data_IF_225066047352
#
_entry.id   IF_225066047352
#
_cell.length_a   1.000
_cell.length_b   1.000
_cell.length_c   1.000
_cell.angle_alpha   90.00
_cell.angle_beta   90.00
_cell.angle_gamma   90.00
#
_symmetry.space_group_name_H-M   'P 1'
#
loop_
_entity.id
_entity.type
_entity.pdbx_description
1 polymer ?
#
# COMPACT_ATOMS: atom_id res chain seq x y z
N UNK A 1 28.43 13.20 -1.58
CA UNK A 1 27.44 12.28 -0.98
C UNK A 1 26.55 11.60 -2.20
N UNK A 2 26.84 10.78 -2.62
CA UNK A 2 26.34 9.61 -3.88
C UNK A 2 24.63 9.57 -3.52
N UNK A 3 24.10 9.85 -5.15
CA UNK A 3 22.61 10.12 -5.05
C UNK A 3 22.32 8.73 -5.34
N UNK A 4 22.69 7.54 -4.79
CA UNK A 4 22.48 6.25 -5.05
C UNK A 4 21.08 5.55 -4.17
N UNK A 5 21.19 6.32 -2.95
CA UNK A 5 20.10 6.13 -2.02
C UNK A 5 18.48 7.12 -2.11
N UNK A 6 17.77 7.85 -3.30
CA UNK A 6 17.27 8.76 -3.11
C UNK A 6 15.75 7.94 -2.71
N UNK A 7 15.40 6.89 -3.52
CA UNK A 7 14.45 6.19 -3.27
C UNK A 7 14.63 5.43 -2.07
N UNK A 8 15.91 5.12 -1.92
CA UNK A 8 15.94 3.79 -0.31
C UNK A 8 15.38 4.85 1.03
N UNK A 9 16.14 6.37 1.12
CA UNK A 9 16.43 7.13 1.73
C UNK A 9 14.42 7.60 2.18
N UNK A 10 13.73 7.65 0.91
CA UNK A 10 12.37 8.24 0.78
C UNK A 10 11.74 7.07 1.43
N UNK A 11 11.84 5.61 1.03
CA UNK A 11 10.93 4.31 1.66
C UNK A 11 11.52 4.11 3.26
N UNK A 12 12.69 4.57 3.89
CA UNK A 12 12.78 4.31 5.23
C UNK A 12 12.21 5.90 5.51
N UNK A 13 11.63 6.47 5.27
CA UNK A 13 10.64 7.68 5.92
C UNK A 13 9.43 7.14 5.74
N UNK A 14 9.52 6.06 4.98
CA UNK A 14 7.88 5.71 5.40
C UNK A 14 7.26 5.48 6.81
N UNK A 15 5.82 5.68 6.57
CA UNK A 15 5.14 5.78 8.19
C UNK A 15 4.51 4.28 8.51
N UNK A 16 4.17 3.59 9.34
CA UNK A 16 3.58 2.43 9.51
C UNK A 16 2.01 2.56 9.43
N UNK A 17 1.76 1.36 8.79
CA UNK A 17 0.31 0.93 8.47
C UNK A 17 -0.16 0.95 9.95
N UNK A 18 -0.81 1.60 10.92
CA UNK A 18 -1.18 2.05 12.15
C UNK A 18 -2.48 1.76 12.46
N UNK A 19 -3.33 2.33 10.78
CA UNK A 19 -4.69 2.38 11.23
C UNK A 19 -5.65 1.65 12.22
N UNK A 20 -6.50 1.87 12.90
CA UNK A 20 -7.80 0.70 13.51
C UNK A 20 -7.80 -0.06 12.34
N UNK A 21 -8.35 0.60 10.87
CA UNK A 21 -8.76 -0.25 9.92
C UNK A 21 -6.77 -0.97 9.22
N UNK A 22 -6.01 -0.35 9.06
CA UNK A 22 -5.28 -0.92 9.07
C UNK A 22 -5.06 -2.63 9.80
N UNK A 23 -5.06 -2.55 10.36
CA UNK A 23 -5.33 -3.64 11.55
C UNK A 23 -5.90 -4.56 11.58
N UNK A 24 -7.43 -4.35 11.04
CA UNK A 24 -8.78 -4.94 10.87
C UNK A 24 -8.41 -5.69 9.62
N UNK A 25 -7.67 -4.67 8.57
CA UNK A 25 -7.63 -5.58 7.25
C UNK A 25 -6.63 -7.05 7.56
N UNK A 26 -5.21 -6.24 8.46
CA UNK A 26 -4.06 -7.35 8.37
C UNK A 26 -4.37 -8.26 9.22
N UNK A 27 -5.48 -8.44 10.26
CA UNK A 27 -6.04 -9.28 10.93
C UNK A 27 -6.59 -10.13 10.07
N UNK A 28 -8.16 -9.66 9.71
CA UNK A 28 -8.89 -10.51 8.87
C UNK A 28 -8.22 -11.13 7.67
N UNK A 29 -7.22 -10.86 7.13
CA UNK A 29 -6.79 -11.40 5.75
C UNK A 29 -5.54 -12.19 6.72
N UNK A 30 -4.87 -12.38 7.63
CA UNK A 30 -4.12 -13.40 8.29
C UNK A 30 -5.13 -14.57 8.68
N UNK A 31 -6.36 -14.03 9.33
CA UNK A 31 -7.13 -14.91 9.69
C UNK A 31 -7.64 -16.32 8.53
N UNK A 32 -8.50 -15.90 7.53
CA UNK A 32 -8.53 -16.37 6.55
C UNK A 32 -7.57 -16.90 5.82
N UNK A 33 -6.15 -16.71 5.73
CA UNK A 33 -5.07 -17.08 5.29
C UNK A 33 -5.00 -18.38 5.94
N UNK A 34 -4.39 -18.05 7.15
CA UNK A 34 -4.62 -19.39 8.09
C UNK A 34 -5.44 -20.13 8.50
N UNK A 35 -6.61 -19.90 8.11
CA UNK A 35 -8.09 -20.72 8.45
C UNK A 35 -7.81 -21.56 6.78
N UNK A 36 -7.70 -20.71 5.81
CA UNK A 36 -7.95 -21.94 5.05
C UNK A 36 -7.06 -22.93 4.48
N UNK A 37 -5.35 -22.53 4.97
CA UNK A 37 -4.26 -23.51 5.00
C UNK A 37 -4.44 -24.58 6.28
N UNK A 38 -4.72 -24.19 7.27
CA UNK A 38 -5.36 -24.84 8.36
C UNK A 38 -6.16 -26.06 8.04
N UNK A 39 -7.35 -25.63 7.07
CA UNK A 39 -8.46 -26.28 6.41
C UNK A 39 -8.10 -27.91 5.77
N UNK A 40 -6.78 -26.90 4.89
CA UNK A 40 -6.27 -28.27 3.60
C UNK A 40 -5.65 -29.10 4.54
N UNK A 41 -4.52 -28.37 5.66
CA UNK A 41 -3.81 -29.26 5.94
C UNK A 41 -4.64 -30.45 6.92
N UNK A 42 -5.87 -30.06 7.84
CA UNK A 42 -6.76 -31.39 8.67
C UNK A 42 -7.41 -31.98 7.69
N UNK A 43 -7.90 -31.54 6.26
CA UNK A 43 -8.62 -32.68 5.27
C UNK A 43 -7.40 -33.57 5.36
N UNK A 44 -6.26 -33.08 5.02
CA UNK A 44 -5.41 -34.18 4.40
C UNK A 44 -4.93 -35.12 5.61
N UNK A 45 -4.81 -33.98 6.33
CA UNK A 45 -4.80 -35.42 7.93
C UNK A 45 -5.46 -36.23 8.30
N UNK A 46 -7.37 -36.15 7.96
CA UNK A 46 -8.19 -36.74 7.99
C UNK A 46 -8.87 -37.18 7.30
N UNK A 47 -8.32 -37.61 5.98
CA UNK A 47 -8.53 -37.71 4.96
C UNK A 47 -9.86 -39.20 4.57
N UNK A 48 -9.09 -39.72 5.37
CA UNK A 48 -9.87 -41.64 5.02
C UNK A 48 -10.90 -41.27 6.58
N UNK A 49 -10.55 -40.91 7.32
CA UNK A 49 -11.65 -40.76 8.62
C UNK A 49 -12.65 -40.11 8.49
N UNK A 50 -12.76 -38.69 8.09
CA UNK A 50 -14.10 -37.87 8.09
C UNK A 50 -14.98 -37.88 6.76
N UNK A 51 -16.25 -38.26 6.53
CA UNK A 51 -16.87 -38.23 5.42
C UNK A 51 -16.03 -37.45 4.74
N UNK A 52 -17.13 -37.18 3.06
CA UNK A 52 -17.01 -36.12 2.24
C UNK A 52 -17.65 -35.00 2.64
N UNK A 53 -18.83 -35.46 2.96
CA UNK A 53 -20.28 -34.65 3.45
C UNK A 53 -20.00 -33.94 4.54
N UNK A 54 -19.55 -34.89 5.52
CA UNK A 54 -19.26 -33.69 6.72
C UNK A 54 -17.80 -32.51 6.32
N UNK A 55 -16.67 -33.06 5.66
CA UNK A 55 -15.55 -32.10 5.07
C UNK A 55 -16.13 -30.89 4.45
N UNK A 56 -16.94 -30.61 3.67
CA UNK A 56 -18.07 -29.80 3.37
C UNK A 56 -18.60 -28.66 4.47
N UNK A 57 -18.33 -29.27 5.57
CA UNK A 57 -19.13 -28.14 6.86
C UNK A 57 -17.63 -27.41 6.76
N UNK A 58 -16.73 -27.38 6.27
CA UNK A 58 -15.35 -26.62 6.86
C UNK A 58 -15.32 -25.76 5.61
N UNK A 59 -16.44 -25.35 4.50
CA UNK A 59 -16.71 -24.56 3.62
C UNK A 59 -17.38 -22.92 4.33
N UNK A 60 -18.38 -23.45 5.53
CA UNK A 60 -18.72 -22.70 6.43
C UNK A 60 -18.30 -21.60 6.71
N UNK A 61 -17.08 -21.76 7.99
CA UNK A 61 -16.40 -20.94 8.26
C UNK A 61 -15.28 -20.54 7.32
N UNK A 62 -14.94 -20.78 6.66
CA UNK A 62 -14.33 -20.37 5.21
C UNK A 62 -14.85 -19.41 4.68
N UNK A 63 -16.03 -19.78 4.12
CA UNK A 63 -17.02 -18.33 3.84
C UNK A 63 -16.88 -17.00 4.47
N UNK A 64 -17.35 -17.75 6.05
CA UNK A 64 -17.50 -16.34 7.01
C UNK A 64 -16.32 -15.78 7.30
N UNK A 65 -14.60 -16.13 7.55
CA UNK A 65 -13.54 -15.24 7.46
C UNK A 65 -13.69 -14.55 5.81
N UNK A 66 -13.97 -15.34 5.07
CA UNK A 66 -14.02 -14.88 3.68
C UNK A 66 -14.59 -13.51 3.66
N UNK A 67 -16.04 -13.16 4.02
CA UNK A 67 -17.12 -12.14 4.13
C UNK A 67 -16.65 -11.02 4.80
N UNK A 68 -15.87 -11.86 6.00
CA UNK A 68 -15.23 -10.82 7.19
C UNK A 68 -14.18 -9.79 6.88
N UNK A 69 -13.03 -10.73 6.12
CA UNK A 69 -12.13 -9.76 5.14
C UNK A 69 -12.51 -8.78 3.92
N UNK A 70 -13.50 -9.31 3.57
CA UNK A 70 -13.92 -8.96 2.14
C UNK A 70 -14.64 -7.35 2.59
N UNK A 71 -15.40 -7.28 4.18
CA UNK A 71 -16.28 -6.92 4.74
C UNK A 71 -15.05 -5.44 5.28
N UNK A 72 -14.16 -5.85 5.76
CA UNK A 72 -12.92 -4.39 5.93
C UNK A 72 -12.38 -4.47 5.05
N UNK A 73 -12.89 -4.74 4.12
CA UNK A 73 -11.92 -3.98 2.24
C UNK A 73 -12.60 -3.54 2.38
N UNK A 74 -14.33 -3.42 1.50
CA UNK A 74 -15.06 -3.07 1.36
C UNK A 74 -15.35 -1.42 1.79
N UNK A 75 -16.22 -1.95 2.83
CA UNK A 75 -17.15 -0.72 3.90
C UNK A 75 -16.04 0.12 4.75
N UNK A 76 -14.89 -0.15 5.23
CA UNK A 76 -14.14 0.81 5.78
C UNK A 76 -13.37 1.07 4.85
N UNK A 77 -13.35 1.98 4.53
CA UNK A 77 -12.50 3.38 3.44
C UNK A 77 -11.91 4.56 4.36
N UNK A 78 -10.66 4.67 4.32
CA UNK A 78 -10.39 5.97 5.42
C UNK A 78 -11.13 6.62 4.79
N UNK A 79 -11.68 8.04 5.35
CA UNK A 79 -11.82 9.28 4.94
C UNK A 79 -10.90 9.78 4.46
N UNK A 80 -10.66 10.06 3.14
CA UNK A 80 -9.66 10.71 2.28
C UNK A 80 -9.54 12.40 2.94
N UNK A 81 -8.78 12.85 3.29
CA UNK A 81 -8.64 14.10 3.43
C UNK A 81 -9.17 15.06 1.91
N UNK A 82 -9.20 16.15 1.99
CA UNK A 82 -9.74 16.98 0.39
C UNK A 82 -8.03 16.81 0.14
N UNK A 83 -8.38 16.33 -1.29
CA UNK A 83 -6.74 16.19 -1.41
C UNK A 83 -6.27 17.53 -1.95
N UNK A 84 -5.33 17.68 -2.12
CA UNK A 84 -4.77 19.14 -1.76
C UNK A 84 -4.05 18.90 -3.54
N UNK A 85 -3.82 19.81 -4.26
CA UNK A 85 -3.50 20.07 -5.55
C UNK A 85 -2.28 20.36 -5.27
N UNK A 86 -1.16 19.51 -6.30
CA UNK A 86 0.40 20.06 -6.30
C UNK A 86 0.81 19.84 -7.71
N UNK A 87 2.01 20.34 -8.16
CA UNK A 87 2.37 20.61 -9.16
C UNK A 87 4.08 19.36 -8.79
N UNK A 88 4.42 18.74 -9.45
CA UNK A 88 5.64 17.68 -9.08
C UNK A 88 6.02 18.00 -10.51
N UNK A 89 7.87 17.52 -9.76
CA UNK A 89 8.94 17.62 -10.83
C UNK A 89 9.66 16.79 -10.51
N UNK A 90 9.82 15.71 -11.89
CA UNK A 90 10.65 14.57 -11.87
C UNK A 90 12.27 14.71 -11.53
N UNK A 91 12.48 14.37 -10.59
CA UNK A 91 14.13 14.15 -10.06
C UNK A 91 14.87 13.50 -10.31
N UNK A 92 16.28 13.39 -11.04
CA UNK A 92 17.06 12.44 -11.59
C UNK A 92 17.97 11.75 -10.55
N UNK A 93 17.49 10.43 -10.71
CA UNK A 93 18.46 9.40 -9.65
C UNK A 93 19.26 8.58 -10.57
N UNK A 94 20.35 7.89 -9.66
CA UNK A 94 21.26 7.14 -10.05
C UNK A 94 20.76 5.88 -10.21
N UNK A 95 19.64 5.18 -9.69
CA UNK A 95 18.72 4.01 -9.16
C UNK A 95 18.37 3.75 -10.90
N UNK A 96 18.52 2.05 -11.00
CA UNK A 96 18.10 1.91 -12.34
C UNK A 96 16.76 1.71 -12.42
N UNK A 97 16.32 1.68 -13.37
CA UNK A 97 14.93 1.63 -13.64
C UNK A 97 14.39 0.21 -12.90
N UNK A 98 15.22 -0.66 -13.01
CA UNK A 98 15.17 -2.24 -12.53
C UNK A 98 15.05 -2.09 -11.25
N UNK A 99 16.01 -1.64 -10.54
CA UNK A 99 15.57 -1.48 -9.25
C UNK A 99 14.30 -0.71 -8.35
N UNK A 100 13.67 0.42 -9.15
CA UNK A 100 12.67 0.76 -8.97
C UNK A 100 11.14 0.37 -9.29
N UNK A 101 11.23 -0.76 -10.34
CA UNK A 101 10.27 -1.47 -10.58
C UNK A 101 9.07 -1.87 -9.37
N UNK A 102 8.49 -1.50 -9.20
CA UNK A 102 7.12 -2.06 -7.88
C UNK A 102 6.06 -3.02 -8.47
N UNK A 103 5.69 -4.01 -7.70
CA UNK A 103 4.34 -4.51 -8.41
C UNK A 103 3.86 -4.38 -7.32
N UNK A 104 2.32 -3.23 -7.46
CA UNK A 104 1.21 -3.14 -7.19
C UNK A 104 0.25 -2.89 -7.45
N UNK A 105 -1.02 -3.81 -6.94
CA UNK A 105 -2.74 -3.73 -7.06
C UNK A 105 -2.62 -4.10 -8.69
N UNK A 106 -2.01 -5.38 -8.83
CA UNK A 106 -2.16 -6.72 -10.12
C UNK A 106 -1.46 -6.13 -11.63
N UNK A 107 -0.47 -4.55 -11.32
CA UNK A 107 0.20 -4.12 -12.47
C UNK A 107 1.94 -3.65 -12.16
N UNK A 108 2.77 -3.67 -13.35
CA UNK A 108 4.23 -3.25 -13.04
C UNK A 108 4.11 -1.67 -12.84
N UNK A 109 4.46 -0.94 -11.97
CA UNK A 109 4.92 0.42 -12.02
C UNK A 109 6.52 0.76 -11.22
N UNK A 110 6.96 1.73 -11.61
CA UNK A 110 7.82 2.60 -11.92
C UNK A 110 8.16 3.65 -10.97
N UNK A 111 8.79 3.67 -9.78
CA UNK A 111 8.89 4.48 -8.31
C UNK A 111 9.68 5.73 -9.03
N UNK A 112 9.28 6.65 -9.18
CA UNK A 112 9.92 8.18 -9.51
C UNK A 112 9.97 9.13 -8.36
N UNK A 113 11.06 9.61 -8.30
CA UNK A 113 11.42 10.79 -6.93
C UNK A 113 10.41 11.74 -7.48
N UNK A 114 10.24 12.62 -7.00
CA UNK A 114 9.82 13.66 -7.19
C UNK A 114 9.80 14.44 -6.47
N UNK A 115 9.78 16.05 -6.60
CA UNK A 115 9.82 17.22 -5.77
C UNK A 115 8.43 17.96 -6.12
N UNK A 116 7.58 17.90 -5.12
CA UNK A 116 6.20 18.82 -5.35
C UNK A 116 5.86 19.98 -4.80
N UNK A 117 4.85 21.02 -5.16
CA UNK A 117 4.63 22.03 -4.68
C UNK A 117 3.29 22.48 -4.64
N UNK A 118 2.26 21.83 -3.21
CA UNK A 118 1.14 22.53 -3.32
C UNK A 118 0.98 24.11 -3.63
N UNK A 119 0.01 23.75 -4.67
CA UNK A 119 -0.80 25.32 -5.25
C UNK A 119 -1.53 25.76 -3.90
N UNK A 120 -1.39 25.95 -3.19
CA UNK A 120 -2.14 26.60 -2.06
C UNK A 120 -0.61 27.57 -1.42
N UNK A 121 0.72 27.42 -1.67
CA UNK A 121 1.93 28.26 -1.27
C UNK A 121 2.48 27.28 -0.06
N UNK A 122 2.15 26.03 0.32
CA UNK A 122 2.94 24.90 1.38
C UNK A 122 3.96 25.04 0.81
N UNK A 123 4.85 24.81 1.60
CA UNK A 123 6.56 24.24 1.48
C UNK A 123 6.67 23.21 1.04
N UNK A 124 7.25 23.19 -0.59
CA UNK A 124 7.75 21.91 -1.66
C UNK A 124 8.41 21.40 -0.62
N UNK A 125 8.35 19.43 -1.13
CA UNK A 125 8.33 18.63 -0.33
C UNK A 125 9.03 17.51 -1.79
N UNK A 126 9.33 16.66 -1.06
CA UNK A 126 10.38 15.42 -2.00
C UNK A 126 9.20 14.10 -1.58
N UNK A 127 9.02 13.54 -2.72
CA UNK A 127 8.48 12.22 -2.57
C UNK A 127 8.27 11.12 -3.58
N UNK A 128 7.57 10.34 -3.78
CA UNK A 128 7.91 9.60 -4.58
C UNK A 128 6.51 9.10 -5.56
N UNK A 129 6.47 8.85 -6.53
CA UNK A 129 4.93 8.60 -7.27
C UNK A 129 5.12 7.23 -8.01
N UNK A 130 4.27 6.29 -7.53
CA UNK A 130 4.06 5.15 -8.74
C UNK A 130 3.69 5.41 -10.25
N UNK A 131 4.83 5.81 -11.03
CA UNK A 131 4.03 5.79 -12.36
C UNK A 131 4.07 4.36 -13.18
N UNK A 132 2.24 4.03 -13.51
CA UNK A 132 2.29 2.97 -14.75
C UNK A 132 2.60 2.97 -16.02
N UNK A 133 3.14 3.69 -16.67
CA UNK A 133 3.37 4.34 -18.05
C UNK A 133 5.25 3.67 -17.89
N UNK A 134 5.86 4.72 -19.00
CA UNK A 134 7.11 4.53 -19.15
C UNK A 134 7.64 5.75 -18.16
N UNK A 135 8.79 5.31 -17.98
CA UNK A 135 9.53 6.41 -17.08
C UNK A 135 9.60 7.70 -17.85
N UNK A 136 9.00 8.77 -16.87
CA UNK A 136 8.82 10.78 -17.37
C UNK A 136 9.93 10.95 -17.75
N UNK A 137 10.96 11.88 -18.11
CA UNK A 137 11.80 13.06 -18.27
C UNK A 137 12.23 13.46 -17.34
N UNK A 138 13.25 13.44 -16.88
CA UNK A 138 13.88 14.14 -15.54
C UNK A 138 13.56 15.68 -15.76
N UNK A 139 12.81 16.50 -14.87
CA UNK A 139 12.48 17.29 -14.74
C UNK A 139 11.24 17.98 -15.44
N UNK A 140 10.32 16.68 -15.80
CA UNK A 140 9.22 16.81 -16.39
C UNK A 140 8.24 17.46 -15.00
N UNK A 141 6.99 18.18 -15.09
CA UNK A 141 6.30 18.65 -14.55
C UNK A 141 4.78 17.76 -14.44
N UNK A 142 4.69 17.12 -13.46
CA UNK A 142 3.42 16.12 -13.65
C UNK A 142 2.43 16.94 -12.06
N UNK A 143 0.95 16.92 -12.80
CA UNK A 143 -0.07 17.58 -12.09
C UNK A 143 -0.65 16.30 -11.46
N UNK A 144 -0.54 16.90 -9.91
CA UNK A 144 -0.64 15.60 -9.16
C UNK A 144 -1.39 15.80 -8.02
N UNK A 145 -2.38 15.03 -6.62
CA UNK A 145 -2.81 15.33 -6.07
C UNK A 145 -2.38 14.97 -4.68
N UNK A 146 -2.25 15.73 -3.90
CA UNK A 146 -1.71 14.87 -2.00
C UNK A 146 -2.43 14.57 -1.65
N UNK A 147 -2.50 13.27 -1.22
CA UNK A 147 -4.29 12.63 -0.53
C UNK A 147 -4.67 13.22 0.75
N UNK A 148 -3.49 13.00 1.28
CA UNK A 148 -3.19 14.14 2.83
C UNK A 148 -2.60 15.33 3.21
N UNK A 149 -2.62 16.00 3.97
CA UNK A 149 -1.81 17.14 4.25
C UNK A 149 -0.36 16.32 5.22
N UNK A 150 0.97 16.46 4.34
CA UNK A 150 1.74 16.29 5.84
C UNK A 150 2.24 15.18 5.35
N UNK A 151 1.88 14.37 4.47
CA UNK A 151 2.23 12.95 3.73
C UNK A 151 2.48 13.13 2.30
N UNK A 152 3.66 12.20 2.06
CA UNK A 152 4.13 12.43 0.64
C UNK A 152 3.44 11.63 -0.58
N UNK A 153 1.97 11.20 -0.13
CA UNK A 153 1.37 10.32 -0.57
C UNK A 153 0.56 10.81 -2.28
N UNK A 154 1.11 10.70 -3.35
CA UNK A 154 0.55 11.55 -4.54
C UNK A 154 -0.03 10.39 -5.44
N UNK A 155 -1.44 10.98 -5.65
CA UNK A 155 -2.29 10.26 -6.75
C UNK A 155 -1.99 11.12 -7.81
N UNK A 156 -2.32 10.53 -9.46
CA UNK A 156 -3.43 10.71 -10.56
C UNK A 156 -4.53 11.49 -10.46
N UNK A 157 -5.16 12.60 -10.82
CA UNK A 157 -6.21 13.00 -10.58
C UNK A 157 -7.26 12.95 -12.26
N UNK A 158 -8.10 12.97 -11.82
CA UNK A 158 -9.01 12.63 -13.22
C UNK A 158 -8.49 14.01 -14.30
N UNK A 159 -8.62 15.14 -13.45
CA UNK A 159 -8.31 16.23 -14.45
C UNK A 159 -7.55 17.22 -13.83
N UNK A 160 -6.29 17.87 -14.67
CA UNK A 160 -5.95 18.69 -14.09
C UNK A 160 -6.69 20.37 -14.05
N UNK A 161 -6.39 20.96 -12.61
CA UNK A 161 -7.02 21.71 -12.45
C UNK A 161 -6.57 23.26 -12.65
N UNK A 162 -7.35 24.51 -13.00
CA UNK A 162 -6.93 25.55 -13.67
C UNK A 162 -5.48 26.22 -12.49
N UNK A 163 -5.99 26.18 -11.72
CA UNK A 163 -4.63 26.39 -10.43
C UNK A 163 -3.17 25.99 -10.89
N UNK A 164 -3.05 24.32 -11.22
CA UNK A 164 -2.59 23.57 -11.51
C UNK A 164 -1.87 23.99 -12.81
N UNK A 165 -2.11 24.55 -13.55
CA UNK A 165 -1.88 25.26 -14.90
C UNK A 165 -0.99 26.37 -14.56
N UNK A 166 -1.79 27.27 -13.91
CA UNK A 166 -0.96 28.48 -13.71
C UNK A 166 0.21 27.98 -12.75
N UNK A 167 0.27 27.42 -11.96
CA UNK A 167 1.54 27.28 -11.41
C UNK A 167 2.37 26.38 -12.21
N UNK A 168 2.62 25.69 -12.57
CA UNK A 168 3.07 25.23 -13.88
C UNK A 168 3.89 26.24 -14.99
N UNK A 169 2.97 27.13 -15.70
CA UNK A 169 3.27 28.10 -16.09
C UNK A 169 4.35 29.01 -15.76
N UNK A 170 4.16 29.43 -14.07
CA UNK A 170 4.86 29.79 -13.08
C UNK A 170 6.39 29.30 -13.37
N UNK A 171 6.17 28.13 -12.73
CA UNK A 171 7.79 27.04 -12.67
C UNK A 171 8.41 27.17 -13.83
N UNK A 172 7.83 26.90 -14.97
CA UNK A 172 8.50 26.76 -16.28
C UNK A 172 9.02 28.03 -16.76
N UNK A 173 8.68 29.48 -16.02
CA UNK A 173 8.98 30.78 -15.88
C UNK A 173 10.20 31.34 -15.13
N UNK A 174 10.22 30.75 -14.37
CA UNK A 174 10.60 30.57 -13.08
C UNK A 174 11.24 29.18 -12.42
N UNK A 175 12.19 28.38 -12.92
CA UNK A 175 12.41 26.90 -12.38
C UNK A 175 12.47 27.26 -10.80
N UNK A 176 13.43 27.73 -10.43
CA UNK A 176 14.13 27.97 -8.85
C UNK A 176 12.80 28.04 -7.84
N UNK A 177 11.90 28.48 -8.53
CA UNK A 177 10.35 28.25 -7.26
C UNK A 177 10.06 26.64 -6.88
N UNK A 178 10.32 26.20 -7.15
CA UNK A 178 10.74 24.53 -7.04
C UNK A 178 12.68 24.21 -6.56
N UNK A 179 12.66 23.96 -5.46
CA UNK A 179 14.19 23.79 -5.43
C UNK A 179 14.24 21.91 -5.58
N UNK A 180 15.66 21.76 -5.95
CA UNK A 180 15.76 20.29 -6.57
C UNK A 180 16.20 19.58 -5.42
N UNK A 181 16.04 20.06 -4.36
CA UNK A 181 16.01 19.49 -2.56
C UNK A 181 15.07 20.19 -1.81
N UNK A 182 13.86 19.20 -1.12
CA UNK A 182 12.82 19.76 -0.45
C UNK A 182 12.79 18.54 0.78
N UNK A 183 12.61 18.91 1.76
CA UNK A 183 12.18 17.83 2.82
C UNK A 183 11.45 16.85 2.70
N UNK A 184 12.07 15.12 2.81
CA UNK A 184 11.11 14.10 2.28
C UNK A 184 10.11 13.91 3.32
N UNK A 185 8.58 13.69 3.30
CA UNK A 185 7.75 13.53 3.19
C UNK A 185 7.49 12.33 3.53
N UNK A 186 6.82 11.82 4.40
CA UNK A 186 6.68 10.10 4.60
C UNK A 186 5.54 9.77 4.07
N UNK A 187 5.82 8.45 3.55
CA UNK A 187 4.75 7.62 2.72
C UNK A 187 4.01 6.56 3.44
N UNK A 188 2.80 6.45 3.66
CA UNK A 188 2.35 5.59 4.07
C UNK A 188 2.19 4.00 3.85
N UNK A 189 2.68 2.98 4.09
CA UNK A 189 2.85 2.02 4.31
C UNK A 189 1.29 1.34 3.65
N UNK A 190 1.51 0.19 3.07
CA UNK A 190 0.37 -0.73 2.55
C UNK A 190 -0.23 -1.31 4.08
N UNK A 191 -1.68 -1.66 3.85
CA UNK A 191 -1.74 -2.50 5.39
C UNK A 191 -1.54 -3.96 5.45
N UNK A 192 -0.98 -4.22 4.40
CA UNK A 192 -0.47 -5.99 4.56
C UNK A 192 1.36 -6.19 4.95
N UNK A 193 1.83 -4.26 4.56
CA UNK A 193 2.71 -4.57 4.99
C UNK A 193 3.06 -5.14 6.63
N UNK A 194 4.34 -5.76 7.07
CA UNK A 194 4.85 -6.42 7.90
C UNK A 194 5.42 -5.84 9.07
N UNK A 195 5.45 -4.64 8.67
CA UNK A 195 6.90 -3.70 9.40
C UNK A 195 5.56 -2.58 10.01
N UNK A 196 6.14 -1.69 11.23
CA UNK A 196 7.42 -2.85 11.84
C UNK A 196 7.23 -4.26 12.53
N UNK A 197 8.09 -4.71 13.57
CA UNK A 197 8.27 -5.71 13.82
C UNK A 197 6.69 -6.70 14.60
N UNK A 198 5.60 -5.96 15.48
CA UNK A 198 4.77 -6.18 15.71
C UNK A 198 4.15 -6.51 15.03
N UNK A 199 3.35 -6.19 14.08
CA UNK A 199 2.58 -6.25 12.77
C UNK A 199 2.59 -7.27 12.19
N UNK A 200 3.84 -8.17 11.73
CA UNK A 200 4.68 -9.51 11.60
C UNK A 200 3.86 -10.08 12.48
N UNK A 201 4.14 -10.24 13.93
CA UNK A 201 4.01 -10.71 15.23
C UNK A 201 2.21 -10.85 15.18
N UNK A 202 1.25 -9.82 15.10
CA UNK A 202 -0.02 -10.00 14.99
C UNK A 202 -0.40 -10.68 13.72
N UNK A 203 0.10 -10.85 12.23
CA UNK A 203 -0.04 -11.23 10.90
C UNK A 203 0.44 -13.09 11.88
N UNK A 204 1.22 -13.25 12.10
CA UNK A 204 1.60 -14.70 12.42
C UNK A 204 1.04 -15.47 13.56
N UNK A 205 0.55 -14.71 14.65
CA UNK A 205 -0.33 -15.06 15.31
C UNK A 205 -1.97 -15.42 14.85
N UNK A 206 -1.91 -14.18 14.22
CA UNK A 206 -3.83 -14.35 13.34
C UNK A 206 -3.88 -15.92 12.82
N UNK A 207 -2.78 -15.84 12.00
CA UNK A 207 -2.70 -16.95 10.77
C UNK A 207 -2.27 -18.24 11.34
N UNK A 208 -1.54 -18.74 12.53
CA UNK A 208 -1.35 -19.82 12.93
C UNK A 208 -2.12 -20.16 14.21
N UNK A 209 -3.05 -19.29 14.46
CA UNK A 209 -4.29 -19.52 15.76
C UNK A 209 -5.31 -19.72 14.77
N UNK A 210 -5.55 -19.49 13.40
CA UNK A 210 -6.82 -19.69 12.94
C UNK A 210 -6.53 -21.25 12.23
N UNK A 211 -4.85 -21.31 11.99
CA UNK A 211 -4.62 -22.26 10.75
C UNK A 211 -5.06 -24.21 11.83
N UNK A 212 -4.29 -23.01 13.54
CA UNK A 212 -4.57 -24.52 14.20
C UNK A 212 -5.81 -24.78 14.66
N UNK A 213 -6.95 -23.37 14.62
CA UNK A 213 -8.26 -23.84 15.20
C UNK A 213 -9.40 -24.72 13.91
N UNK A 214 -8.61 -24.36 12.72
CA UNK A 214 -9.17 -24.91 11.31
C UNK A 214 -8.61 -26.31 11.46
N UNK A 215 -7.63 -27.01 11.93
CA UNK A 215 -7.27 -28.74 12.52
C UNK A 215 -7.95 -29.24 12.97
N UNK A 216 -8.27 -28.20 14.04
CA UNK A 216 -9.06 -28.98 15.37
C UNK A 216 -10.75 -28.74 15.30
N UNK A 217 -10.84 -28.42 14.26
CA UNK A 217 -12.55 -27.84 13.52
C UNK A 217 -12.57 -29.20 12.84
N UNK A 218 -11.50 -29.68 11.60
CA UNK A 218 -11.86 -30.74 11.10
C UNK A 218 -11.60 -32.24 11.90
N UNK A 219 -10.69 -31.68 13.00
CA UNK A 219 -10.25 -32.98 13.59
C UNK A 219 -12.01 -33.76 14.67
N UNK A 220 -12.68 -32.77 14.54
CA UNK A 220 -14.11 -32.92 15.35
C UNK A 220 -14.93 -33.18 14.72
N UNK A 221 -15.03 -33.58 13.44
CA UNK A 221 -15.58 -34.24 12.58
C UNK A 221 -15.60 -35.69 12.18
N UNK A 222 -14.83 -36.16 12.55
CA UNK A 222 -13.85 -37.60 12.89
C UNK A 222 -15.39 -38.70 13.63
N UNK A 223 -16.70 -38.28 13.42
CA UNK A 223 -17.15 -39.61 14.26
C UNK A 223 -18.32 -39.59 13.49
#
# INVERSE_FOLDING_TARGET
MSGTDLVLRMSRAALPANRPIDHARRASAALAAGFLFGAVVGMLLFIDEVPLLRMLLVLLPAVAFGLIAAAFWWVWIPARGEPIPVVARVVGTNESTFAREVHSGGGRGILVPVVALPVGGGAPFSTMVTVRSAEPPVGALLPLFQVEPGLGELVEGSTTTPAQRELIDKIVKRPKLLPNKAEILPVRRGPLERTPLWAAVEWWACAGGAAFAAMLFVGSLRG
#
